data_IF_141488375915
#
_entry.id   IF_141488375915
#
_cell.length_a   1.000
_cell.length_b   1.000
_cell.length_c   1.000
_cell.angle_alpha   90.00
_cell.angle_beta   90.00
_cell.angle_gamma   90.00
#
_symmetry.space_group_name_H-M   'P 1'
#
loop_
_entity.id
_entity.type
_entity.pdbx_description
1 polymer ?
#
# COMPACT_ATOMS: atom_id res chain seq x y z
N UNK A 1 11.67 -28.25 68.43
CA UNK A 1 11.86 -29.29 67.46
C UNK A 1 10.96 -29.61 66.64
N UNK A 2 9.86 -30.51 67.28
CA UNK A 2 8.54 -30.44 66.65
C UNK A 2 7.52 -29.46 65.85
N UNK A 3 7.80 -28.33 66.61
CA UNK A 3 7.25 -27.17 65.91
C UNK A 3 8.06 -26.06 65.00
N UNK A 4 9.29 -26.72 65.10
CA UNK A 4 10.17 -25.36 63.95
C UNK A 4 10.17 -26.74 62.51
N UNK A 5 9.94 -27.98 63.05
CA UNK A 5 10.07 -28.76 61.77
C UNK A 5 8.81 -28.44 60.95
N UNK A 6 7.73 -28.17 61.36
CA UNK A 6 6.13 -28.07 61.19
C UNK A 6 6.54 -26.67 60.30
N UNK A 7 7.01 -25.54 61.06
CA UNK A 7 6.93 -24.12 60.36
C UNK A 7 7.92 -24.31 59.67
N UNK A 8 8.80 -24.91 59.24
CA UNK A 8 10.16 -25.38 57.82
C UNK A 8 9.37 -25.77 56.79
N UNK A 9 8.57 -26.63 56.87
CA UNK A 9 8.00 -27.64 56.10
C UNK A 9 6.89 -26.53 55.59
N UNK A 10 6.23 -25.64 55.79
CA UNK A 10 4.98 -24.63 55.54
C UNK A 10 5.79 -24.12 54.76
N UNK A 11 6.88 -23.40 55.35
CA UNK A 11 7.18 -21.83 54.74
C UNK A 11 8.56 -22.73 53.46
N UNK A 12 8.72 -23.75 53.42
CA UNK A 12 8.79 -24.63 52.16
C UNK A 12 8.00 -24.98 51.10
N UNK A 13 6.93 -25.10 51.45
CA UNK A 13 5.61 -25.68 50.55
C UNK A 13 4.99 -23.93 50.03
N UNK A 14 4.98 -23.25 51.10
CA UNK A 14 4.62 -22.17 50.51
C UNK A 14 6.01 -21.37 49.49
N UNK A 15 7.28 -21.60 49.61
CA UNK A 15 7.66 -21.14 48.98
C UNK A 15 7.64 -21.90 46.98
N UNK A 16 7.55 -23.15 47.06
CA UNK A 16 7.47 -23.89 46.10
C UNK A 16 5.97 -23.35 44.96
N UNK A 17 5.03 -23.47 45.91
CA UNK A 17 3.77 -22.79 45.78
C UNK A 17 4.30 -21.39 44.54
N UNK A 18 4.56 -20.62 46.03
CA UNK A 18 5.20 -19.36 44.99
C UNK A 18 5.57 -19.49 43.79
N UNK A 19 6.87 -20.00 43.76
CA UNK A 19 7.93 -20.24 43.25
C UNK A 19 7.41 -20.44 41.72
N UNK A 20 6.15 -22.18 41.67
CA UNK A 20 5.73 -21.98 41.07
C UNK A 20 4.80 -21.54 39.75
N UNK A 21 3.86 -20.25 40.93
CA UNK A 21 3.07 -19.41 40.24
C UNK A 21 3.62 -18.58 39.77
N UNK A 22 5.18 -17.73 40.32
CA UNK A 22 6.13 -17.02 39.26
C UNK A 22 6.59 -17.55 37.84
N UNK A 23 6.66 -19.05 37.81
CA UNK A 23 7.15 -19.06 36.76
C UNK A 23 6.17 -19.66 35.94
N UNK A 24 4.87 -20.03 36.02
CA UNK A 24 3.61 -19.81 35.39
C UNK A 24 2.94 -18.35 34.93
N UNK A 25 3.31 -17.26 35.46
CA UNK A 25 2.95 -16.01 35.28
C UNK A 25 4.44 -15.92 34.24
N UNK A 26 5.52 -15.72 34.68
CA UNK A 26 6.38 -15.40 33.76
C UNK A 26 6.68 -16.37 32.11
N UNK A 27 5.70 -17.45 32.08
CA UNK A 27 5.28 -17.97 30.96
C UNK A 27 4.28 -17.69 30.17
N UNK A 28 3.58 -17.12 30.93
CA UNK A 28 2.06 -16.47 30.42
C UNK A 28 2.16 -14.82 30.08
N UNK A 29 3.10 -14.45 30.61
CA UNK A 29 4.03 -12.86 30.41
C UNK A 29 4.77 -13.05 28.69
N UNK A 30 5.51 -13.94 28.76
CA UNK A 30 6.62 -14.18 27.60
C UNK A 30 5.60 -14.76 26.40
N UNK A 31 4.54 -15.75 26.55
CA UNK A 31 3.50 -16.18 25.97
C UNK A 31 2.79 -15.07 24.82
N UNK A 32 2.49 -13.90 25.46
CA UNK A 32 1.10 -12.88 25.44
C UNK A 32 2.39 -11.55 24.82
N UNK A 33 3.91 -11.33 24.97
CA UNK A 33 4.61 -10.28 24.20
C UNK A 33 4.76 -11.25 23.05
N UNK A 34 5.00 -12.71 22.83
CA UNK A 34 5.33 -13.10 21.53
C UNK A 34 4.23 -13.22 20.47
N UNK A 35 2.86 -13.20 20.84
CA UNK A 35 1.96 -13.06 20.21
C UNK A 35 1.60 -11.75 19.84
N UNK A 36 1.50 -10.41 21.00
CA UNK A 36 1.80 -8.90 20.68
C UNK A 36 2.48 -8.91 19.02
N UNK A 37 3.97 -9.43 19.79
CA UNK A 37 4.97 -8.96 18.61
C UNK A 37 4.57 -10.01 16.76
N UNK A 38 4.02 -11.07 17.18
CA UNK A 38 3.86 -11.53 16.02
C UNK A 38 2.72 -10.46 15.32
N UNK A 39 1.32 -10.12 15.74
CA UNK A 39 0.78 -9.60 15.42
C UNK A 39 1.52 -8.23 14.80
N UNK A 40 2.27 -7.58 15.43
CA UNK A 40 2.58 -6.10 14.80
C UNK A 40 3.61 -6.38 14.04
N UNK A 41 4.32 -7.76 13.66
CA UNK A 41 4.79 -8.11 12.69
C UNK A 41 4.10 -8.39 11.09
N UNK A 42 2.84 -8.83 11.69
CA UNK A 42 1.92 -9.76 10.37
C UNK A 42 1.56 -8.20 10.09
N UNK A 43 1.22 -6.85 10.95
CA UNK A 43 0.33 -5.86 10.28
C UNK A 43 1.63 -4.77 9.76
N UNK A 44 2.78 -5.24 10.03
CA UNK A 44 3.67 -4.03 9.40
C UNK A 44 4.16 -4.78 8.03
N UNK A 45 3.96 -6.16 7.85
CA UNK A 45 4.12 -6.53 6.50
C UNK A 45 2.86 -7.30 5.76
N UNK A 46 2.04 -6.73 6.45
CA UNK A 46 0.56 -6.46 5.31
C UNK A 46 0.45 -5.21 4.99
N UNK A 47 0.68 -3.98 5.42
CA UNK A 47 0.34 -2.73 5.08
C UNK A 47 1.07 -2.42 4.33
N UNK A 48 3.00 -3.21 4.48
CA UNK A 48 3.83 -3.18 3.15
C UNK A 48 3.52 -3.23 2.02
N UNK A 49 2.95 -4.47 1.93
CA UNK A 49 2.16 -5.46 0.59
C UNK A 49 0.91 -4.70 -0.24
N UNK A 50 -0.21 -3.92 1.11
CA UNK A 50 -1.56 -4.04 0.73
C UNK A 50 -1.60 -2.22 0.36
N UNK A 51 -0.91 -1.65 0.91
CA UNK A 51 -0.36 -0.20 0.71
C UNK A 51 0.63 0.49 0.56
N UNK A 52 2.11 0.27 0.92
CA UNK A 52 3.22 0.51 0.59
C UNK A 52 3.53 1.15 -1.25
N UNK A 53 3.81 -0.49 -1.14
CA UNK A 53 3.82 -0.95 -2.50
C UNK A 53 3.08 -0.54 -3.28
N UNK A 54 1.92 -0.86 -3.59
CA UNK A 54 1.00 -0.12 -4.40
C UNK A 54 1.34 1.29 -4.46
N UNK A 55 1.31 2.06 -3.85
CA UNK A 55 1.67 3.71 -3.92
C UNK A 55 2.66 3.70 -4.51
N UNK A 56 3.55 2.88 -3.99
CA UNK A 56 4.92 3.68 -4.90
C UNK A 56 4.81 2.87 -6.25
N UNK A 57 4.18 2.25 -6.48
CA UNK A 57 4.03 1.95 -8.37
C UNK A 57 3.18 2.86 -8.70
N UNK A 58 2.44 3.33 -8.00
CA UNK A 58 1.38 4.48 -9.01
C UNK A 58 2.58 5.88 -9.13
N UNK A 59 3.29 6.06 -7.71
CA UNK A 59 4.11 7.00 -7.76
C UNK A 59 5.62 7.46 -9.37
N UNK A 60 5.70 5.89 -9.14
CA UNK A 60 6.92 5.35 -10.06
C UNK A 60 6.53 5.74 -11.89
N UNK A 61 4.95 5.49 -12.06
CA UNK A 61 4.34 4.98 -13.23
C UNK A 61 4.16 6.44 -13.62
N UNK A 62 3.75 7.19 -12.83
CA UNK A 62 3.62 8.72 -12.85
C UNK A 62 4.91 9.74 -13.27
N UNK A 63 5.48 9.61 -12.23
CA UNK A 63 6.80 9.83 -12.57
C UNK A 63 7.73 10.08 -14.38
N UNK A 64 7.37 8.73 -14.37
CA UNK A 64 7.66 7.96 -15.77
C UNK A 64 7.27 8.62 -17.06
N UNK A 65 5.69 8.57 -16.68
CA UNK A 65 5.14 8.97 -17.80
C UNK A 65 4.74 11.19 -17.76
N UNK A 66 5.55 11.23 -16.97
CA UNK A 66 6.20 12.94 -16.60
C UNK A 66 7.19 13.35 -17.48
N UNK A 67 8.27 12.58 -17.18
CA UNK A 67 9.56 12.54 -17.32
C UNK A 67 9.79 12.21 -18.60
N UNK A 68 9.32 10.88 -19.50
CA UNK A 68 9.03 10.33 -20.79
C UNK A 68 7.86 11.39 -21.77
N UNK A 69 7.39 12.52 -21.26
CA UNK A 69 6.23 12.71 -21.91
C UNK A 69 5.18 11.34 -22.49
N UNK A 70 5.21 10.29 -22.20
CA UNK A 70 4.62 9.35 -22.17
C UNK A 70 3.50 8.71 -22.04
N UNK A 71 2.15 9.59 -22.66
CA UNK A 71 0.89 8.86 -21.99
C UNK A 71 0.52 7.89 -22.55
N UNK A 72 1.19 6.80 -22.83
CA UNK A 72 0.57 5.62 -23.45
C UNK A 72 0.94 5.00 -22.02
N UNK A 73 1.34 4.83 -20.81
CA UNK A 73 1.96 4.24 -20.13
C UNK A 73 0.53 4.45 -19.16
N UNK A 74 0.17 2.96 -18.69
CA UNK A 74 -0.90 2.55 -18.15
C UNK A 74 -0.07 2.09 -16.05
N UNK A 75 -0.97 2.46 -15.42
CA UNK A 75 -0.75 1.79 -13.75
C UNK A 75 -1.32 1.17 -14.13
N UNK A 76 -0.27 -0.35 -13.52
CA UNK A 76 -1.27 -1.51 -13.43
C UNK A 76 -2.14 -1.56 -12.51
N UNK A 77 -3.49 -2.06 -12.36
CA UNK A 77 -4.40 -2.14 -11.34
C UNK A 77 -4.39 -3.80 -10.51
N UNK A 78 -4.30 -3.35 -9.30
CA UNK A 78 -3.63 -4.62 -8.68
C UNK A 78 -4.69 -4.36 -7.36
N UNK A 79 -5.26 -5.20 -6.47
CA UNK A 79 -6.27 -4.65 -5.27
C UNK A 79 -7.64 -4.51 -5.42
N UNK A 80 -8.42 -4.14 -4.56
CA UNK A 80 -9.89 -3.91 -4.64
C UNK A 80 -10.00 -2.74 -3.28
N UNK A 81 -9.49 -1.67 -3.70
CA UNK A 81 -9.36 -0.65 -2.45
C UNK A 81 -9.52 0.44 -3.07
N UNK A 82 -9.04 1.73 -2.13
CA UNK A 82 -9.08 2.59 -2.65
C UNK A 82 -8.10 3.11 -3.51
N UNK A 83 -6.95 2.64 -3.79
CA UNK A 83 -5.37 2.71 -4.08
C UNK A 83 -6.18 2.54 -5.07
N UNK A 84 -6.73 1.08 -5.20
CA UNK A 84 -7.02 0.69 -6.50
C UNK A 84 -8.04 1.19 -7.37
N UNK A 85 -8.94 2.24 -6.87
CA UNK A 85 -10.16 3.11 -7.59
C UNK A 85 -9.19 3.93 -7.87
N UNK A 86 -8.29 5.22 -7.15
CA UNK A 86 -7.46 6.20 -7.79
C UNK A 86 -6.95 5.88 -8.55
N UNK A 87 -6.10 4.32 -8.91
CA UNK A 87 -5.55 4.14 -10.11
C UNK A 87 -5.86 4.35 -11.34
N UNK A 88 -7.48 3.37 -11.26
CA UNK A 88 -7.92 3.32 -12.31
C UNK A 88 -8.93 4.96 -13.07
N UNK A 89 -8.98 5.77 -11.55
CA UNK A 89 -9.76 6.85 -12.34
C UNK A 89 -8.31 8.13 -12.79
N UNK A 90 -7.05 8.09 -12.27
CA UNK A 90 -6.10 8.12 -12.95
C UNK A 90 -5.76 7.68 -14.33
N UNK A 91 -5.50 6.34 -14.91
CA UNK A 91 -5.56 5.98 -16.12
C UNK A 91 -6.66 6.23 -16.65
N UNK A 92 -7.86 6.42 -16.62
CA UNK A 92 -8.75 6.81 -17.36
C UNK A 92 -8.44 8.43 -17.42
N UNK A 93 -8.10 9.66 -16.73
CA UNK A 93 -7.87 11.00 -16.67
C UNK A 93 -6.48 10.76 -18.35
N UNK A 94 -5.71 10.20 -17.96
CA UNK A 94 -4.30 10.50 -18.87
C UNK A 94 -5.41 9.79 -20.51
N UNK A 95 -5.85 8.92 -19.83
CA UNK A 95 -6.60 8.35 -21.79
C UNK A 95 -7.35 9.47 -22.34
N UNK A 96 -8.42 9.95 -21.30
CA UNK A 96 -8.69 11.28 -21.65
C UNK A 96 -7.92 12.42 -22.51
N UNK A 97 -6.63 12.76 -21.45
CA UNK A 97 -5.92 13.57 -22.39
C UNK A 97 -5.33 13.57 -23.28
N UNK A 98 -4.78 12.21 -23.38
CA UNK A 98 -4.79 11.17 -24.98
C UNK A 98 -5.75 11.66 -26.17
N UNK A 99 -7.08 11.51 -25.35
CA UNK A 99 -7.83 11.54 -26.43
C UNK A 99 -8.17 13.02 -27.08
N UNK A 100 -8.21 14.08 -26.55
CA UNK A 100 -8.68 15.03 -26.48
C UNK A 100 -6.75 15.66 -27.22
N UNK A 101 -5.86 15.75 -27.41
CA UNK A 101 -5.05 15.40 -28.15
C UNK A 101 -5.05 15.36 -29.12
N UNK A 102 -5.66 13.94 -29.37
CA UNK A 102 -5.66 14.00 -30.83
C UNK A 102 -6.95 14.27 -31.71
N UNK A 103 -8.30 14.68 -30.83
CA UNK A 103 -9.10 15.44 -31.14
C UNK A 103 -8.56 16.62 -31.72
N UNK A 104 -7.89 17.51 -31.43
CA UNK A 104 -7.17 19.06 -31.73
C UNK A 104 -6.49 18.86 -32.58
N UNK A 105 -5.93 17.74 -32.70
CA UNK A 105 -4.89 17.41 -33.55
C UNK A 105 -5.77 17.02 -35.03
N UNK A 106 -7.16 16.71 -34.77
CA UNK A 106 -7.51 16.36 -36.41
C UNK A 106 -8.20 17.20 -37.03
N UNK A 107 -8.90 18.02 -35.78
CA UNK A 107 -9.27 20.00 -36.08
C UNK A 107 -8.49 20.64 -36.60
N UNK A 108 -7.06 20.26 -36.25
CA UNK A 108 -6.14 21.20 -36.83
C UNK A 108 -5.72 20.82 -38.43
N UNK A 109 -5.83 19.55 -38.76
CA UNK A 109 -5.68 18.47 -39.93
C UNK A 109 -7.19 19.59 -41.12
N UNK A 110 -7.97 19.51 -40.56
CA UNK A 110 -9.31 19.54 -41.14
C UNK A 110 -9.31 21.49 -41.63
N UNK A 111 -8.34 22.08 -40.72
CA UNK A 111 -8.12 23.36 -41.10
C UNK A 111 -6.78 23.74 -41.96
N UNK A 112 -6.10 22.98 -41.69
CA UNK A 112 -5.12 23.50 -43.19
C UNK A 112 -5.66 23.00 -44.20
N UNK A 113 -6.38 21.44 -44.60
CA UNK A 113 -7.50 21.27 -45.93
C UNK A 113 -7.98 22.42 -46.27
N UNK A 114 -9.09 23.16 -45.12
CA UNK A 114 -9.60 24.04 -45.78
C UNK A 114 -8.64 25.17 -46.35
N UNK A 115 -7.90 25.67 -45.54
CA UNK A 115 -6.82 27.08 -45.87
C UNK A 115 -6.28 26.66 -47.15
N UNK A 116 -5.86 25.18 -47.52
CA UNK A 116 -4.94 25.02 -48.87
C UNK A 116 -6.14 24.90 -50.18
N UNK A 117 -7.45 24.40 -49.79
CA UNK A 117 -8.51 24.39 -50.52
C UNK A 117 -9.02 26.14 -51.09
N UNK A 118 -8.87 27.05 -50.20
CA UNK A 118 -9.34 28.78 -50.34
C UNK A 118 -8.26 28.95 -50.91
N UNK A 119 -7.13 28.85 -50.35
CA UNK A 119 -6.13 29.55 -51.13
C UNK A 119 -5.72 29.02 -52.89
N UNK A 120 -5.56 27.46 -53.46
CA UNK A 120 -6.16 27.08 -54.32
C UNK A 120 -7.43 27.85 -55.64
N UNK A 121 -8.44 28.03 -54.66
CA UNK A 121 -9.53 28.74 -55.34
C UNK A 121 -9.40 29.99 -55.53
N UNK A 122 -8.26 31.26 -54.64
CA UNK A 122 -8.08 32.40 -55.17
C UNK A 122 -6.99 32.48 -55.67
N UNK A 123 -6.13 31.74 -56.13
CA UNK A 123 -4.73 31.36 -56.98
C UNK A 123 -5.59 31.67 -58.18
N UNK A 124 -6.64 31.00 -58.62
CA UNK A 124 -7.31 30.56 -60.35
C UNK A 124 -7.94 31.92 -60.34
#
# INVERSE_FOLDING_TARGET
>A
EKSDAVVSEVVEQAKAEIKENVDKTQMLAIGVFVVAGIIVMTLVLSTSRSIIQPVERVYQTIERIRRENNLSLQIEQSGNDEITIMTRDFNSLISDFRDLIADVNGELATINEATDHLTETTAQ
#
